data_IF_794073594736
#
_entry.id   IF_794073594736
#
_cell.length_a   1.000
_cell.length_b   1.000
_cell.length_c   1.000
_cell.angle_alpha   90.00
_cell.angle_beta   90.00
_cell.angle_gamma   90.00
#
_symmetry.space_group_name_H-M   'P 1'
#
loop_
_entity.id
_entity.type
_entity.pdbx_description
1 polymer ?
#
# COMPACT_ATOMS: atom_id res chain seq x y z
N UNK A 1 -16.16 -59.52 47.11
CA UNK A 1 -16.47 -59.17 46.23
C UNK A 1 -16.98 -57.81 46.00
N UNK A 2 -16.31 -56.40 45.37
CA UNK A 2 -16.61 -55.30 45.67
C UNK A 2 -16.31 -54.79 44.11
N UNK A 3 -17.56 -54.43 43.82
CA UNK A 3 -18.05 -53.88 42.70
C UNK A 3 -17.44 -52.60 42.13
N UNK A 4 -16.63 -52.29 41.44
CA UNK A 4 -15.88 -50.79 41.32
C UNK A 4 -17.18 -49.92 40.03
N UNK A 5 -17.23 -49.00 40.50
CA UNK A 5 -18.34 -47.72 39.81
C UNK A 5 -17.29 -47.13 38.39
N UNK A 6 -17.26 -47.36 37.57
CA UNK A 6 -16.82 -46.27 36.88
C UNK A 6 -17.86 -45.14 36.80
N UNK A 7 -16.93 -43.96 37.40
CA UNK A 7 -17.47 -43.02 37.08
C UNK A 7 -17.29 -41.80 35.73
N UNK A 8 -18.12 -41.84 34.63
CA UNK A 8 -17.81 -41.52 33.18
C UNK A 8 -18.24 -39.95 33.16
N UNK A 9 -17.17 -38.95 33.73
CA UNK A 9 -17.17 -37.79 33.42
C UNK A 9 -17.19 -37.26 31.86
N UNK A 10 -18.26 -36.84 31.55
CA UNK A 10 -18.76 -36.07 30.16
C UNK A 10 -18.41 -34.79 30.45
N UNK A 11 -17.16 -34.59 30.33
CA UNK A 11 -16.41 -32.93 29.87
C UNK A 11 -17.23 -32.10 28.45
N UNK A 12 -18.36 -31.68 28.70
CA UNK A 12 -18.82 -31.07 27.54
C UNK A 12 -17.83 -29.75 27.86
N UNK A 13 -16.99 -29.61 26.55
CA UNK A 13 -16.17 -28.68 26.02
C UNK A 13 -16.95 -27.56 25.18
N UNK A 14 -17.61 -26.40 25.43
CA UNK A 14 -18.41 -25.59 25.06
C UNK A 14 -17.72 -24.91 24.37
N UNK A 15 -17.14 -25.21 22.94
CA UNK A 15 -16.09 -24.25 22.50
C UNK A 15 -16.99 -22.75 21.83
N UNK A 16 -17.26 -21.49 23.01
CA UNK A 16 -17.33 -20.91 22.06
C UNK A 16 -16.67 -19.76 21.30
N UNK A 17 -16.95 -20.49 20.26
CA UNK A 17 -16.80 -19.48 18.87
C UNK A 17 -17.08 -17.87 18.96
N UNK A 18 -16.27 -17.18 19.50
CA UNK A 18 -16.04 -15.81 19.59
C UNK A 18 -16.23 -15.46 17.69
N UNK A 19 -17.42 -15.35 17.22
CA UNK A 19 -17.44 -14.84 15.75
C UNK A 19 -17.15 -13.03 16.10
N UNK A 20 -16.38 -12.62 16.27
CA UNK A 20 -15.71 -11.21 15.91
C UNK A 20 -15.62 -11.06 14.25
N UNK A 21 -16.77 -10.75 14.36
CA UNK A 21 -17.55 -9.73 13.15
C UNK A 21 -17.11 -8.62 13.14
N UNK A 22 -15.67 -8.04 13.59
CA UNK A 22 -15.28 -6.98 13.01
C UNK A 22 -15.44 -6.74 11.68
N UNK A 23 -16.10 -5.63 11.19
CA UNK A 23 -15.84 -4.79 9.69
C UNK A 23 -14.59 -3.96 10.40
N UNK A 24 -13.62 -4.67 10.12
CA UNK A 24 -12.51 -3.91 9.84
C UNK A 24 -12.43 -3.73 8.27
N UNK A 25 -12.92 -2.44 8.10
CA UNK A 25 -12.21 -1.87 6.39
C UNK A 25 -11.27 -2.37 6.50
N UNK A 26 -10.87 -3.37 5.18
CA UNK A 26 -9.56 -4.22 5.09
C UNK A 26 -8.53 -2.79 4.60
N UNK A 27 -7.40 -2.37 5.60
CA UNK A 27 -6.99 -1.57 5.10
C UNK A 27 -5.83 -1.76 3.98
N UNK A 28 -6.25 -1.18 2.78
CA UNK A 28 -5.54 -1.35 2.07
C UNK A 28 -3.55 -1.30 1.64
N UNK A 29 -3.45 -0.25 2.05
CA UNK A 29 -2.13 0.39 2.71
C UNK A 29 -1.42 0.25 3.67
N UNK A 30 -0.21 -0.29 4.27
CA UNK A 30 0.33 0.24 5.34
C UNK A 30 -0.03 2.17 5.54
N UNK A 31 0.66 1.53 7.57
CA UNK A 31 0.61 3.21 7.77
C UNK A 31 1.97 3.55 7.56
N UNK A 32 2.58 4.95 8.00
CA UNK A 32 3.62 5.17 8.25
C UNK A 32 4.31 4.12 9.43
N UNK A 33 3.78 3.82 10.62
CA UNK A 33 4.63 2.86 11.34
C UNK A 33 5.20 1.63 11.12
N UNK A 34 4.34 0.98 9.95
CA UNK A 34 3.84 -0.03 9.87
C UNK A 34 5.03 -0.35 8.21
N UNK A 35 4.77 0.96 7.75
CA UNK A 35 6.09 0.94 6.63
C UNK A 35 7.24 1.19 7.30
N UNK A 36 7.66 1.67 7.73
CA UNK A 36 8.93 2.11 8.39
C UNK A 36 9.59 0.55 9.12
N UNK A 37 8.43 -0.03 10.14
CA UNK A 37 9.10 -1.47 10.39
C UNK A 37 9.38 -2.81 9.24
N UNK A 38 7.95 -2.64 8.24
CA UNK A 38 8.09 -3.17 7.62
C UNK A 38 9.74 -3.26 6.61
N UNK A 39 10.08 -2.06 5.70
CA UNK A 39 10.88 -1.73 5.65
C UNK A 39 12.70 -2.24 5.63
N UNK A 40 12.31 -1.37 7.33
CA UNK A 40 13.37 -1.63 8.33
C UNK A 40 13.88 -3.39 8.20
N UNK A 41 12.85 -4.58 8.51
CA UNK A 41 12.98 -5.86 8.65
C UNK A 41 12.70 -6.44 7.75
N UNK A 42 13.34 -5.73 6.26
CA UNK A 42 13.12 -6.07 5.25
C UNK A 42 15.06 -5.94 4.37
N UNK A 43 15.19 -4.79 5.60
CA UNK A 43 17.08 -4.55 5.28
C UNK A 43 16.75 -3.51 4.81
N UNK A 44 16.14 -2.83 4.47
CA UNK A 44 16.31 -1.20 3.68
C UNK A 44 16.50 0.09 5.11
N UNK A 45 17.23 0.89 4.26
CA UNK A 45 17.45 1.93 5.11
C UNK A 45 16.50 2.87 4.99
N UNK A 46 15.36 3.45 6.20
CA UNK A 46 14.40 3.96 6.17
C UNK A 46 14.86 5.17 6.66
N UNK A 47 14.45 6.53 5.53
CA UNK A 47 15.12 8.05 6.13
C UNK A 47 13.22 8.83 6.21
N UNK A 48 13.35 9.74 7.24
CA UNK A 48 12.15 10.70 7.12
C UNK A 48 12.84 11.93 6.07
N UNK A 49 11.32 11.69 5.13
CA UNK A 49 11.65 13.13 4.26
C UNK A 49 10.75 14.10 4.17
N UNK A 50 9.96 14.11 5.59
CA UNK A 50 8.73 15.09 5.76
C UNK A 50 9.27 16.35 5.14
N UNK A 51 10.31 17.18 5.87
CA UNK A 51 10.53 18.23 5.42
C UNK A 51 11.51 18.88 4.31
N UNK A 52 11.82 17.56 3.75
CA UNK A 52 12.64 17.85 2.16
C UNK A 52 10.94 17.99 1.51
N UNK A 53 10.09 16.69 1.52
CA UNK A 53 9.32 16.89 0.31
C UNK A 53 8.17 18.22 0.48
N UNK A 54 7.87 18.54 1.84
CA UNK A 54 7.06 19.42 2.02
C UNK A 54 7.49 20.91 1.29
N UNK A 55 8.84 20.95 1.61
CA UNK A 55 9.44 21.60 0.80
C UNK A 55 9.52 22.26 -0.39
N UNK A 56 10.19 21.39 -1.11
CA UNK A 56 10.27 21.36 -2.31
C UNK A 56 8.53 21.04 -3.56
N UNK A 57 7.37 20.40 -2.89
CA UNK A 57 6.35 20.33 -3.60
C UNK A 57 5.38 21.49 -2.95
N UNK A 58 5.68 22.44 -1.73
CA UNK A 58 5.15 23.62 -0.94
C UNK A 58 3.46 22.73 -0.27
N UNK A 59 3.78 21.34 -0.13
CA UNK A 59 2.32 20.72 0.47
C UNK A 59 2.16 21.00 1.99
N UNK A 60 0.97 21.53 1.99
CA UNK A 60 0.21 22.05 3.53
C UNK A 60 0.01 21.18 4.32
N UNK A 61 -0.72 20.33 3.68
CA UNK A 61 -1.19 18.99 4.60
C UNK A 61 -0.61 17.49 4.54
N UNK A 62 1.08 17.70 3.93
CA UNK A 62 1.72 16.24 4.02
C UNK A 62 1.73 16.48 5.71
N UNK A 63 1.80 14.80 6.58
CA UNK A 63 2.08 14.75 7.77
C UNK A 63 3.09 14.05 8.22
N UNK A 64 3.39 12.75 6.88
CA UNK A 64 4.12 11.90 7.17
C UNK A 64 5.15 11.83 5.63
N UNK A 65 6.10 11.74 5.91
CA UNK A 65 7.05 10.87 4.81
C UNK A 65 8.54 10.63 4.83
N UNK A 66 9.08 9.36 3.95
CA UNK A 66 9.28 8.47 4.55
C UNK A 66 9.89 8.25 2.92
N UNK A 67 11.74 7.93 2.93
CA UNK A 67 12.13 6.77 1.77
C UNK A 67 12.84 5.76 2.50
N UNK A 68 12.53 5.06 1.70
CA UNK A 68 12.99 3.42 2.17
C UNK A 68 13.91 2.93 1.03
N UNK A 69 14.98 2.36 1.23
CA UNK A 69 16.33 2.34 -0.09
C UNK A 69 17.06 0.43 0.46
N UNK A 70 16.78 0.08 -0.30
CA UNK A 70 18.56 -0.91 -0.36
C UNK A 70 19.46 -0.30 -0.54
N UNK A 71 20.53 -1.29 -0.10
CA UNK A 71 22.02 -1.30 0.41
C UNK A 71 22.61 -1.04 -0.79
N UNK A 72 21.54 -1.51 -2.15
CA UNK A 72 22.84 -1.21 -3.36
C UNK A 72 21.95 -0.33 -4.33
N UNK A 73 20.81 0.00 -3.68
CA UNK A 73 20.02 1.29 -4.79
C UNK A 73 19.26 0.50 -5.71
N UNK A 74 19.35 -0.62 -5.71
CA UNK A 74 18.37 -1.57 -6.80
C UNK A 74 17.18 -1.32 -7.24
N UNK A 75 16.38 -0.69 -5.45
CA UNK A 75 15.00 -0.37 -5.75
C UNK A 75 14.58 1.09 -4.56
N UNK A 76 13.79 1.40 -4.56
CA UNK A 76 13.39 2.26 -3.37
C UNK A 76 11.61 2.59 -3.23
N UNK A 77 11.68 2.36 -2.07
CA UNK A 77 9.83 2.76 -1.97
C UNK A 77 9.78 4.06 -0.89
N UNK A 78 9.03 4.80 -1.17
CA UNK A 78 8.31 6.13 -0.75
C UNK A 78 6.86 5.63 0.04
N UNK A 79 6.86 6.53 0.90
CA UNK A 79 5.34 6.46 1.47
C UNK A 79 5.57 8.22 1.85
N UNK A 80 4.24 8.59 1.73
CA UNK A 80 3.51 9.89 2.13
C UNK A 80 2.04 9.88 2.74
N UNK A 81 1.65 10.88 2.98
CA UNK A 81 0.65 10.41 3.89
C UNK A 81 0.09 12.56 4.08
N UNK A 82 -0.93 12.70 3.22
CA UNK A 82 -1.61 13.72 3.24
C UNK A 82 -2.92 13.39 4.41
N UNK A 83 -3.27 14.68 5.01
CA UNK A 83 -4.13 14.94 5.88
C UNK A 83 -5.69 15.85 4.80
N UNK A 84 -4.92 16.25 3.80
CA UNK A 84 -6.29 16.68 2.64
C UNK A 84 -6.16 15.87 1.85
N UNK A 85 -7.22 15.20 1.14
CA UNK A 85 -7.54 14.70 0.10
C UNK A 85 -7.06 14.95 -1.13
N UNK A 86 -7.44 16.17 -1.49
CA UNK A 86 -6.74 17.23 -2.44
C UNK A 86 -5.68 17.43 -2.62
N UNK A 87 -5.14 17.57 -1.64
CA UNK A 87 -3.89 17.51 -2.13
C UNK A 87 -2.99 16.12 -2.21
N UNK A 88 -3.53 14.98 -1.60
CA UNK A 88 -3.13 13.67 -2.21
C UNK A 88 -3.36 13.51 -3.06
N UNK A 89 -5.06 13.29 -4.02
CA UNK A 89 -4.78 13.43 -5.34
C UNK A 89 -3.59 13.84 -6.08
N UNK A 90 -3.81 15.28 -5.94
CA UNK A 90 -2.72 16.26 -6.79
C UNK A 90 -1.36 15.37 -7.02
N UNK A 91 -0.64 15.23 -5.80
CA UNK A 91 0.34 14.33 -5.76
C UNK A 91 0.46 13.08 -6.58
N UNK A 92 -0.92 11.80 -5.87
CA UNK A 92 -0.88 10.71 -7.09
C UNK A 92 -0.57 11.31 -8.38
N UNK A 93 -1.75 11.96 -8.85
CA UNK A 93 -1.71 12.44 -10.38
C UNK A 93 -0.32 12.68 -10.97
N UNK A 94 0.63 13.49 -10.33
CA UNK A 94 1.70 14.09 -10.51
C UNK A 94 2.81 13.23 -10.94
N UNK A 95 2.34 11.93 -10.50
CA UNK A 95 3.39 10.93 -10.12
C UNK A 95 2.51 10.04 -11.43
N UNK A 96 1.45 9.94 -10.97
CA UNK A 96 0.99 8.77 -12.04
C UNK A 96 1.09 9.40 -13.85
N UNK A 97 0.87 10.74 -13.89
CA UNK A 97 0.97 11.72 -15.59
C UNK A 97 2.08 10.93 -15.63
N UNK A 98 3.61 10.67 -14.90
CA UNK A 98 4.78 10.23 -15.23
C UNK A 98 5.10 8.81 -15.89
N UNK A 99 3.81 8.34 -15.84
CA UNK A 99 4.01 6.76 -15.80
C UNK A 99 3.31 6.19 -16.96
N UNK A 100 3.16 5.37 -17.64
CA UNK A 100 2.49 4.68 -18.60
C UNK A 100 1.89 3.36 -18.39
N UNK A 101 1.29 3.15 -17.38
CA UNK A 101 0.79 1.97 -16.47
C UNK A 101 -0.06 1.48 -16.29
N UNK A 102 -0.49 0.46 -15.93
CA UNK A 102 -1.90 -0.31 -16.08
C UNK A 102 -2.74 0.05 -14.90
N UNK A 103 -3.93 1.05 -14.80
CA UNK A 103 -4.53 1.83 -13.77
C UNK A 103 -5.72 0.83 -13.30
N UNK A 104 -5.73 1.06 -11.85
CA UNK A 104 -6.50 -0.04 -11.75
C UNK A 104 -7.28 0.94 -10.30
N UNK A 105 -8.71 0.74 -9.85
CA UNK A 105 -9.69 1.50 -9.17
C UNK A 105 -10.13 0.20 -8.17
N UNK A 106 -10.33 0.75 -7.11
CA UNK A 106 -11.33 -0.14 -6.07
C UNK A 106 -12.24 1.36 -5.46
N UNK A 107 -12.99 0.98 -4.85
CA UNK A 107 -13.98 1.43 -3.93
C UNK A 107 -13.48 2.69 -3.07
N UNK A 108 -12.28 2.05 -2.54
CA UNK A 108 -11.34 2.82 -1.58
C UNK A 108 -9.84 3.22 -2.06
N UNK A 109 -9.13 3.11 -3.63
CA UNK A 109 -7.99 2.69 -3.70
C UNK A 109 -8.25 3.18 -5.41
N UNK A 110 -6.61 3.79 -5.48
CA UNK A 110 -6.09 3.71 -6.39
C UNK A 110 -4.85 3.47 -6.99
N UNK A 111 -4.10 2.77 -8.19
CA UNK A 111 -3.15 2.12 -8.50
C UNK A 111 -2.79 1.97 -9.78
N UNK A 112 -1.57 2.73 -10.41
CA UNK A 112 -0.68 2.30 -11.36
C UNK A 112 0.41 1.96 -11.22
N UNK A 113 0.50 0.81 -11.62
CA UNK A 113 1.88 -0.42 -12.36
C UNK A 113 2.03 -0.19 -13.71
N UNK A 114 3.18 0.10 -13.94
CA UNK A 114 3.94 -0.02 -14.79
C UNK A 114 5.30 -0.98 -14.90
N UNK A 115 5.34 -1.58 -15.83
CA UNK A 115 6.10 -2.67 -16.10
C UNK A 115 7.42 -2.19 -17.33
N UNK A 116 8.47 -2.23 -17.09
CA UNK A 116 9.33 -2.14 -18.47
C UNK A 116 10.56 -3.28 -18.31
N UNK A 117 10.78 -4.23 -18.95
CA UNK A 117 11.60 -5.02 -18.86
C UNK A 117 11.58 -5.98 -16.98
N UNK A 118 12.72 -5.52 -16.66
CA UNK A 118 13.03 -5.95 -15.15
C UNK A 118 13.13 -4.97 -14.37
N UNK A 119 12.24 -3.70 -14.85
CA UNK A 119 12.45 -2.81 -14.26
C UNK A 119 10.46 -2.30 -13.48
N UNK A 120 10.06 -2.10 -12.69
CA UNK A 120 8.83 -1.75 -12.17
C UNK A 120 8.51 -0.41 -11.26
N UNK A 121 7.46 0.33 -11.76
CA UNK A 121 7.15 1.36 -11.45
C UNK A 121 5.90 1.49 -10.77
N UNK A 122 5.28 1.34 -9.30
CA UNK A 122 4.09 1.60 -9.13
C UNK A 122 3.83 2.43 -7.74
N UNK A 123 2.54 3.02 -8.16
CA UNK A 123 2.35 3.99 -7.59
C UNK A 123 0.58 3.55 -6.19
N UNK A 124 0.49 3.71 -5.30
CA UNK A 124 -1.34 2.80 -5.11
C UNK A 124 -1.67 4.23 -3.62
N UNK A 125 -2.37 4.75 -3.62
CA UNK A 125 -2.92 5.69 -2.58
C UNK A 125 -4.40 5.15 -2.15
N UNK A 126 -4.31 5.19 -0.89
CA UNK A 126 -5.84 4.82 0.02
C UNK A 126 -5.81 5.82 1.12
N UNK A 127 -7.65 6.83 0.97
CA UNK A 127 -7.50 7.63 1.97
C UNK A 127 -6.27 8.73 2.72
N UNK A 128 -5.63 8.90 1.49
CA UNK A 128 -4.48 10.06 1.76
C UNK A 128 -3.03 9.85 1.83
N UNK A 129 -3.10 8.10 1.99
CA UNK A 129 -1.53 7.67 2.00
C UNK A 129 -1.15 7.15 0.32
N UNK A 130 -0.03 7.29 0.68
CA UNK A 130 0.45 6.96 -1.11
C UNK A 130 1.76 6.00 -0.76
N UNK A 131 1.72 5.02 -1.19
CA UNK A 131 3.34 4.25 -1.53
C UNK A 131 3.52 4.54 -3.14
N UNK A 132 4.73 5.23 -3.64
CA UNK A 132 5.41 4.45 -4.61
C UNK A 132 6.34 3.57 -4.37
N UNK A 133 7.01 3.14 -5.35
CA UNK A 133 7.84 1.99 -5.44
C UNK A 133 8.61 2.18 -6.87
N UNK A 134 10.05 1.84 -6.86
CA UNK A 134 10.41 1.92 -8.19
C UNK A 134 11.96 1.12 -8.35
N UNK A 135 12.19 0.25 -9.18
CA UNK A 135 13.31 -0.61 -9.52
C UNK A 135 12.84 -1.73 -9.71
N UNK A 136 14.17 -3.16 -9.32
CA UNK A 136 14.01 -4.09 -9.88
C UNK A 136 12.63 -4.94 -9.28
N UNK A 137 11.86 -5.25 -10.66
CA UNK A 137 10.66 -6.03 -10.57
C UNK A 137 10.44 -6.99 -9.18
N UNK A 138 11.31 -8.18 -8.99
CA UNK A 138 10.99 -9.43 -8.08
C UNK A 138 11.50 -8.65 -6.97
N UNK A 139 12.19 -7.67 -5.90
CA UNK A 139 12.85 -7.44 -5.44
C UNK A 139 11.37 -5.92 -4.61
N UNK A 140 10.62 -5.41 -5.37
CA UNK A 140 9.36 -4.60 -5.41
C UNK A 140 8.35 -5.71 -4.61
N UNK A 141 8.50 -6.74 -5.83
CA UNK A 141 6.85 -7.80 -5.51
C UNK A 141 7.06 -8.67 -4.08
N UNK A 142 8.37 -8.31 -3.46
CA UNK A 142 8.78 -9.28 -2.55
C UNK A 142 7.84 -8.07 -1.05
N UNK A 143 8.38 -6.45 -1.08
CA UNK A 143 7.75 -6.39 -0.19
C UNK A 143 6.68 -5.69 -0.57
N UNK A 144 5.89 -5.52 -1.90
CA UNK A 144 4.60 -5.02 -2.36
C UNK A 144 3.89 -6.03 -0.93
N UNK A 145 3.46 -6.91 -1.31
CA UNK A 145 2.93 -8.13 -0.54
C UNK A 145 2.73 -7.63 0.90
N UNK A 146 3.87 -6.92 1.21
CA UNK A 146 3.91 -6.88 3.00
C UNK A 146 2.96 -5.07 3.29
N UNK A 147 3.14 -4.38 2.12
CA UNK A 147 2.87 -3.13 2.16
C UNK A 147 1.71 -2.73 2.21
N UNK A 148 0.87 -3.57 1.06
CA UNK A 148 -0.03 -3.25 0.32
C UNK A 148 -1.13 -4.93 0.39
N UNK A 149 -2.40 -4.67 1.16
CA UNK A 149 -3.43 -5.94 1.07
C UNK A 149 -3.59 -6.52 0.01
N UNK A 150 -4.70 -7.28 0.11
CA UNK A 150 -5.27 -7.72 -0.94
C UNK A 150 -6.31 -6.94 -1.49
N UNK A 151 -6.17 -6.64 -3.14
CA UNK A 151 -6.40 -5.88 -4.14
C UNK A 151 -7.07 -6.50 -5.06
N UNK A 152 -8.31 -5.87 -5.71
CA UNK A 152 -8.96 -6.82 -7.06
C UNK A 152 -7.86 -6.19 -8.49
N UNK A 153 -7.44 -7.21 -8.84
CA UNK A 153 -6.63 -6.82 -9.92
C UNK A 153 -6.76 -6.32 -11.13
N UNK A 154 -8.03 -6.20 -11.33
CA UNK A 154 -8.70 -5.97 -12.61
C UNK A 154 -8.70 -4.82 -13.38
N UNK A 155 -7.45 -4.56 -14.37
CA UNK A 155 -7.63 -3.15 -14.70
C UNK A 155 -8.50 -2.20 -15.54
N UNK A 156 -8.20 -1.18 -15.02
CA UNK A 156 -9.80 0.16 -15.43
C UNK A 156 -9.02 0.60 -16.78
N UNK A 157 -9.23 0.53 -17.93
CA UNK A 157 -8.40 1.42 -19.11
C UNK A 157 -8.62 2.57 -18.66
N UNK A 158 -7.47 3.03 -19.00
CA UNK A 158 -6.90 4.60 -18.76
C UNK A 158 -7.65 5.44 -20.12
N UNK A 159 -8.54 6.08 -19.53
CA UNK A 159 -9.15 6.94 -20.58
C UNK A 159 -8.22 7.77 -20.52
N UNK A 160 -7.24 7.66 -21.91
CA UNK A 160 -6.89 9.31 -22.45
C UNK A 160 -7.73 10.38 -22.56
N UNK A 161 -7.93 11.17 -22.01
CA UNK A 161 -8.31 12.30 -22.13
C UNK A 161 -7.95 12.90 -23.55
N UNK A 162 -7.82 12.44 -25.02
CA UNK A 162 -7.87 13.01 -25.95
C UNK A 162 -7.99 14.21 -26.25
N UNK A 163 -7.06 15.66 -25.67
CA UNK A 163 -7.67 17.08 -26.11
C UNK A 163 -7.41 17.31 -27.78
N UNK A 164 -8.93 17.02 -27.86
CA UNK A 164 -8.93 17.17 -29.61
C UNK A 164 -9.00 18.65 -29.89
N UNK A 165 -7.90 19.64 -29.79
CA UNK A 165 -8.43 20.85 -30.21
C UNK A 165 -7.69 20.59 -31.91
N UNK A 166 -8.61 20.70 -32.58
CA UNK A 166 -9.33 20.81 -34.05
C UNK A 166 -9.24 22.43 -33.90
N UNK A 167 -8.08 22.43 -34.87
CA UNK A 167 -7.50 24.14 -35.09
C UNK A 167 -8.81 23.90 -36.88
N UNK A 168 -9.85 24.77 -36.86
CA UNK A 168 -10.27 25.13 -38.10
C UNK A 168 -9.41 26.84 -38.19
#
# INVERSE_FOLDING_TARGET
MKKFGTYRCAAAAVLALVLVTGCSSMKFLATGKEFRKICEDNGLQVQDTLESVKTAGSYVSLSDAYLATDAENAYTVCYVRFSDSKEAQGYYDSVANQMDGTVFTGPNYQAEVETVNDSCREIYMESGRIIYAEGNTDAITAIEKQLIGTWDQDPVKKTTAAGGQQKQ
#
